data_IF_754097262994
#
_entry.id   IF_754097262994
#
_cell.length_a   1.000
_cell.length_b   1.000
_cell.length_c   1.000
_cell.angle_alpha   90.00
_cell.angle_beta   90.00
_cell.angle_gamma   90.00
#
_symmetry.space_group_name_H-M   'P 1'
#
loop_
_entity.id
_entity.type
_entity.pdbx_description
1 polymer ?
#
# COMPACT_ATOMS: atom_id res chain seq x y z
N UNK A 1 -31.94 -24.97 -9.24
CA UNK A 1 -31.47 -23.24 -9.45
C UNK A 1 -31.18 -23.48 -7.50
N UNK A 2 -30.45 -23.59 -6.45
CA UNK A 2 -30.03 -23.64 -5.26
C UNK A 2 -29.92 -22.58 -5.03
N UNK A 3 -30.61 -21.58 -4.12
CA UNK A 3 -30.14 -20.34 -3.32
C UNK A 3 -29.27 -20.86 -1.97
N UNK A 4 -28.37 -20.86 -1.83
CA UNK A 4 -27.64 -21.16 -0.25
C UNK A 4 -28.00 -19.68 0.58
N UNK A 5 -28.55 -20.05 1.50
CA UNK A 5 -28.36 -19.23 2.54
C UNK A 5 -27.20 -19.35 2.78
N UNK A 6 -26.16 -18.28 3.05
CA UNK A 6 -25.15 -18.16 3.56
C UNK A 6 -25.62 -17.52 5.07
N UNK A 7 -25.53 -18.09 6.22
CA UNK A 7 -25.98 -17.73 7.33
C UNK A 7 -25.42 -16.40 7.67
N UNK A 8 -25.37 -15.49 8.08
CA UNK A 8 -25.25 -14.43 8.87
C UNK A 8 -24.71 -14.82 10.13
N UNK A 9 -23.48 -15.35 10.85
CA UNK A 9 -22.86 -15.09 12.51
C UNK A 9 -22.41 -13.75 12.19
N UNK A 10 -23.13 -13.02 13.16
CA UNK A 10 -22.80 -11.94 13.33
C UNK A 10 -22.33 -12.26 15.02
N UNK A 11 -21.05 -13.11 15.06
CA UNK A 11 -20.20 -13.11 16.52
C UNK A 11 -20.22 -11.64 16.67
N UNK A 12 -19.65 -11.38 17.97
CA UNK A 12 -19.45 -9.99 18.27
C UNK A 12 -17.71 -10.00 18.25
N UNK A 13 -17.44 -10.42 17.02
CA UNK A 13 -16.16 -9.84 16.45
C UNK A 13 -15.45 -9.12 16.97
N UNK A 14 -14.05 -8.52 17.68
CA UNK A 14 -13.60 -7.65 17.80
C UNK A 14 -13.18 -6.39 16.38
N UNK A 15 -13.76 -5.47 16.64
CA UNK A 15 -13.84 -4.74 15.38
C UNK A 15 -12.09 -4.89 14.94
N UNK A 16 -11.10 -5.20 15.20
CA UNK A 16 -10.02 -5.28 14.79
C UNK A 16 -9.20 -6.65 13.54
N UNK A 17 -10.37 -7.66 14.36
CA UNK A 17 -10.25 -8.88 13.92
C UNK A 17 -10.94 -9.03 12.41
N UNK A 18 -11.40 -7.87 12.07
CA UNK A 18 -12.40 -7.59 10.41
C UNK A 18 -11.48 -8.08 9.38
N UNK A 19 -11.48 -8.84 8.45
CA UNK A 19 -11.14 -9.56 7.25
C UNK A 19 -10.22 -8.45 6.39
N UNK A 20 -10.73 -7.40 6.77
CA UNK A 20 -9.68 -6.10 5.94
C UNK A 20 -8.73 -6.05 6.78
N UNK A 21 -8.55 -5.84 7.99
CA UNK A 21 -7.54 -5.64 9.08
C UNK A 21 -6.93 -6.53 9.07
N UNK A 22 -7.34 -7.52 8.94
CA UNK A 22 -6.20 -8.96 8.98
C UNK A 22 -5.50 -9.24 7.49
N UNK A 23 -6.24 -9.16 6.04
CA UNK A 23 -5.41 -8.81 5.02
C UNK A 23 -4.41 -7.80 5.35
N UNK A 24 -4.73 -6.42 5.79
CA UNK A 24 -3.80 -5.12 5.73
C UNK A 24 -2.72 -5.64 6.91
N UNK A 25 -2.94 -6.79 7.75
CA UNK A 25 -1.74 -7.31 8.82
C UNK A 25 -0.90 -8.39 8.26
N UNK A 26 -1.50 -9.40 6.81
CA UNK A 26 -0.77 -10.04 6.55
C UNK A 26 0.05 -9.92 5.33
N UNK A 27 -0.50 -9.23 4.29
CA UNK A 27 0.09 -8.76 2.93
C UNK A 27 0.97 -7.37 3.34
N UNK A 28 -0.16 -6.54 4.09
CA UNK A 28 0.19 -4.86 4.17
C UNK A 28 -1.20 -4.09 3.55
N UNK A 29 -0.81 -2.67 3.77
CA UNK A 29 -1.98 -1.68 3.25
C UNK A 29 -2.17 -1.64 2.24
N UNK A 30 -0.77 -1.68 1.50
CA UNK A 30 -1.00 -1.89 0.36
C UNK A 30 -1.55 -2.82 -1.01
N UNK A 31 -1.76 -3.77 -0.19
CA UNK A 31 -2.48 -5.06 -0.45
C UNK A 31 -4.00 -5.15 -0.80
N UNK A 32 -4.90 -4.07 0.08
CA UNK A 32 -6.22 -3.90 0.32
C UNK A 32 -6.68 -3.54 -0.87
N UNK A 33 -7.47 -3.83 -1.66
CA UNK A 33 -7.89 -3.20 -2.88
C UNK A 33 -8.98 -2.34 -2.97
N UNK A 34 -8.52 -1.28 -3.77
CA UNK A 34 -8.90 0.58 -3.56
C UNK A 34 -10.49 0.28 -3.63
N UNK A 35 -11.19 -0.77 -3.88
CA UNK A 35 -12.83 -0.86 -3.32
C UNK A 35 -12.94 -1.06 -1.96
N UNK A 36 -11.89 -1.90 -1.26
CA UNK A 36 -12.21 -2.33 0.38
C UNK A 36 -11.83 -0.99 1.12
N UNK A 37 -11.38 0.20 0.36
CA UNK A 37 -10.32 1.12 1.17
C UNK A 37 -11.54 2.09 2.22
N UNK A 38 -12.58 2.41 1.62
CA UNK A 38 -13.62 2.99 2.92
C UNK A 38 -14.25 2.21 3.85
N UNK A 39 -14.10 0.38 3.63
CA UNK A 39 -14.49 -0.37 4.47
C UNK A 39 -13.32 -0.25 5.80
N UNK A 40 -12.42 -0.88 4.97
CA UNK A 40 -10.57 -0.47 6.01
C UNK A 40 -10.84 0.75 6.78
N UNK A 41 -10.97 1.51 6.48
CA UNK A 41 -10.65 3.16 7.33
C UNK A 41 -12.15 3.41 8.25
N UNK A 42 -13.16 2.71 7.84
CA UNK A 42 -14.21 2.75 8.60
C UNK A 42 -14.01 1.63 10.22
N UNK A 43 -13.70 0.62 9.72
CA UNK A 43 -13.40 -0.68 10.73
C UNK A 43 -11.75 -0.38 11.70
N UNK A 44 -10.96 0.55 10.91
CA UNK A 44 -9.46 0.80 11.65
C UNK A 44 -9.76 2.31 12.52
N UNK A 45 -11.29 2.98 12.63
CA UNK A 45 -11.59 4.03 13.78
C UNK A 45 -12.30 3.23 14.77
N UNK A 46 -13.00 2.39 14.00
CA UNK A 46 -13.69 1.50 15.11
C UNK A 46 -12.55 0.72 16.15
N UNK A 47 -11.77 -0.17 15.12
CA UNK A 47 -10.69 -0.68 15.89
C UNK A 47 -9.89 -0.04 17.25
N UNK A 48 -9.67 1.48 16.28
CA UNK A 48 -8.89 2.22 17.13
C UNK A 48 -9.51 2.83 18.34
N UNK A 49 -10.80 2.39 18.92
CA UNK A 49 -11.31 2.85 19.98
C UNK A 49 -11.46 1.39 21.08
N UNK A 50 -10.96 0.47 20.30
CA UNK A 50 -10.46 -0.83 21.76
C UNK A 50 -8.94 -0.72 22.40
N UNK A 51 -8.92 -0.81 23.33
CA UNK A 51 -7.69 -0.80 24.29
C UNK A 51 -6.20 -0.99 23.53
N UNK A 52 -6.49 -2.15 22.90
CA UNK A 52 -5.34 -2.59 22.25
C UNK A 52 -5.14 -2.16 20.52
N UNK A 53 -6.50 -1.31 20.02
CA UNK A 53 -6.35 -1.40 18.21
C UNK A 53 -5.49 -0.22 18.25
N UNK A 54 -5.17 0.60 18.86
CA UNK A 54 -4.09 1.76 19.17
C UNK A 54 -3.01 1.34 18.33
N UNK A 55 -2.15 0.70 19.33
CA UNK A 55 -0.86 -0.02 19.23
C UNK A 55 -0.54 -0.95 17.98
N UNK A 56 -1.91 -1.62 17.95
CA UNK A 56 -2.09 -2.47 16.96
C UNK A 56 -1.88 -2.00 15.23
N UNK A 57 -2.61 -1.01 14.94
CA UNK A 57 -2.19 -0.07 14.18
C UNK A 57 -1.00 0.41 13.88
N UNK A 58 -0.79 1.28 15.07
CA UNK A 58 1.20 1.74 14.57
C UNK A 58 1.98 0.43 14.32
N UNK A 59 2.48 -0.34 14.91
CA UNK A 59 2.72 -1.74 14.75
C UNK A 59 2.46 -1.40 13.30
N UNK A 60 1.23 -2.07 12.43
CA UNK A 60 0.99 -1.87 11.25
C UNK A 60 1.90 -1.26 9.98
N UNK A 61 1.50 0.47 10.87
CA UNK A 61 1.75 1.18 10.10
C UNK A 61 4.11 1.48 9.63
N UNK A 62 4.30 0.85 11.06
CA UNK A 62 5.76 0.89 11.03
C UNK A 62 6.46 -0.15 10.10
N UNK A 63 5.39 -1.17 10.29
CA UNK A 63 5.94 -2.21 9.51
C UNK A 63 5.44 -2.22 7.88
N UNK A 64 4.95 -1.18 7.61
CA UNK A 64 4.57 -0.87 6.15
C UNK A 64 5.77 -0.18 5.87
N UNK A 65 6.26 1.12 6.81
CA UNK A 65 7.23 2.15 6.47
C UNK A 65 8.57 1.45 5.98
N UNK A 66 9.15 0.72 7.23
CA UNK A 66 9.99 -0.64 7.04
C UNK A 66 10.37 -1.10 5.57
N UNK A 67 9.08 -1.61 5.41
CA UNK A 67 9.06 -2.61 3.88
C UNK A 67 9.27 -1.63 2.54
N UNK A 68 8.46 -0.65 2.87
CA UNK A 68 8.53 0.57 1.49
C UNK A 68 10.14 1.48 1.80
N UNK A 69 10.23 1.13 2.68
CA UNK A 69 12.14 2.00 2.89
C UNK A 69 12.84 1.17 2.26
N UNK A 70 12.68 -0.52 2.83
CA UNK A 70 13.57 -1.05 2.07
C UNK A 70 13.28 -1.30 0.68
N UNK A 71 12.23 -1.00 0.03
CA UNK A 71 11.85 -1.32 -1.19
C UNK A 71 12.65 -0.16 -2.55
N UNK A 72 12.42 1.25 -1.38
CA UNK A 72 12.87 2.62 -2.06
C UNK A 72 14.23 2.99 -1.86
N UNK A 73 15.04 2.11 -0.84
CA UNK A 73 16.41 2.40 -0.85
C UNK A 73 17.27 1.50 -2.18
N UNK A 74 16.61 0.48 -2.83
CA UNK A 74 17.61 -0.37 -3.69
C UNK A 74 16.58 0.37 -5.39
N UNK A 75 16.21 1.84 -5.09
CA UNK A 75 15.63 2.07 -6.29
C UNK A 75 14.13 1.66 -6.92
N UNK A 76 14.33 0.12 -6.58
CA UNK A 76 13.44 -1.39 -6.93
C UNK A 76 11.88 -0.51 -7.75
N UNK A 77 12.19 -0.23 -9.17
CA UNK A 77 10.68 0.11 -9.98
C UNK A 77 10.88 0.38 -11.12
N UNK A 78 10.24 -0.17 -11.94
CA UNK A 78 9.98 0.66 -13.37
C UNK A 78 9.77 2.26 -13.38
N UNK A 79 9.73 3.00 -12.62
CA UNK A 79 9.82 4.64 -12.85
C UNK A 79 11.33 4.96 -12.65
N UNK A 80 12.09 4.32 -11.86
CA UNK A 80 13.48 5.02 -11.80
C UNK A 80 13.94 4.77 -13.40
N UNK A 81 13.64 3.38 -14.74
CA UNK A 81 14.50 3.19 -15.14
C UNK A 81 13.89 4.22 -16.70
N UNK A 82 12.45 4.59 -15.95
CA UNK A 82 12.15 5.50 -17.46
C UNK A 82 12.91 7.08 -16.91
N UNK A 83 12.95 7.45 -15.76
CA UNK A 83 13.67 8.35 -15.20
C UNK A 83 14.78 8.62 -15.79
N UNK A 84 16.03 7.51 -15.52
CA UNK A 84 17.73 7.61 -16.01
C UNK A 84 17.39 7.67 -17.65
N UNK A 85 16.40 6.95 -18.04
CA UNK A 85 16.27 6.62 -19.54
C UNK A 85 16.13 8.16 -20.21
N UNK A 86 15.19 9.05 -19.71
CA UNK A 86 14.68 10.06 -20.22
C UNK A 86 15.74 10.91 -19.79
N UNK A 87 16.54 10.94 -18.51
CA UNK A 87 17.34 11.88 -18.33
C UNK A 87 18.68 11.95 -19.59
N UNK A 88 19.17 10.37 -19.67
CA UNK A 88 20.26 10.15 -20.59
C UNK A 88 19.81 10.68 -21.97
N UNK A 89 18.77 10.72 -22.38
CA UNK A 89 18.32 11.00 -24.02
C UNK A 89 18.86 12.23 -24.06
N UNK A 90 17.85 13.47 -22.97
CA UNK A 90 17.96 14.80 -23.16
C UNK A 90 19.55 14.84 -22.92
N UNK A 91 20.68 14.47 -22.25
CA UNK A 91 21.63 14.88 -21.59
C UNK A 91 22.15 14.47 -23.51
N UNK A 92 22.17 13.76 -23.68
CA UNK A 92 22.92 13.76 -25.54
C UNK A 92 22.29 14.38 -26.53
N UNK A 93 21.11 14.73 -26.38
CA UNK A 93 20.58 15.60 -27.31
C UNK A 93 21.02 17.07 -27.32
N UNK A 94 21.08 17.44 -25.70
CA UNK A 94 21.62 18.62 -25.49
C UNK A 94 23.54 19.09 -25.61
N UNK A 95 24.32 17.80 -25.33
CA UNK A 95 25.48 17.48 -26.00
C UNK A 95 25.71 17.32 -27.48
N UNK A 96 24.68 16.77 -28.37
CA UNK A 96 24.74 16.84 -29.87
C UNK A 96 24.93 18.39 -30.36
N UNK A 97 23.69 18.72 -29.81
CA UNK A 97 23.24 20.24 -30.00
C UNK A 97 24.41 21.27 -29.50
N UNK A 98 25.19 21.30 -28.74
CA UNK A 98 26.09 22.30 -28.35
C UNK A 98 27.42 21.95 -29.46
N UNK A 99 27.22 20.52 -29.76
CA UNK A 99 28.77 20.09 -30.39
C UNK A 99 28.72 20.44 -32.03
N UNK A 100 27.19 20.65 -32.43
CA UNK A 100 26.77 20.84 -33.98
C UNK A 100 27.36 22.38 -33.99
N UNK A 101 26.87 23.43 -33.06
CA UNK A 101 26.63 24.63 -32.60
C UNK A 101 28.23 25.38 -32.32
N UNK A 102 29.20 24.26 -32.55
CA UNK A 102 30.88 24.98 -32.16
C UNK A 102 31.76 24.68 -33.73
#
# INVERSE_FOLDING_TARGET
MSWGQDSTHVEEIDPCQHEVIVLAQKEGLRHVPVKKIPVFVWQSVKCRKTQNGKQMLKALEKKQLDKDYERTKSFHGWTITCASTTALVVTMFYLEYIFRQK
#
